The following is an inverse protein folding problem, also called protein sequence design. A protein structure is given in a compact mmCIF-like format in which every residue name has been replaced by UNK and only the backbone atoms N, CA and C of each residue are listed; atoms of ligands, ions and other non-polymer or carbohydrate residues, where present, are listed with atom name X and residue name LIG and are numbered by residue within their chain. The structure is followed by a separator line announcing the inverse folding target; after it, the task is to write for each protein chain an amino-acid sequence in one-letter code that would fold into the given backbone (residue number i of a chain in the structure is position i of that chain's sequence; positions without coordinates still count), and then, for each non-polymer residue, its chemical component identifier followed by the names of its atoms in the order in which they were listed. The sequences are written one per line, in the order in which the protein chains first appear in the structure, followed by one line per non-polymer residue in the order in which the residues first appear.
data_IF_702143666000
#
_entry.id   IF_702143666000
#
_cell.length_a   1.000
_cell.length_b   1.000
_cell.length_c   1.000
_cell.angle_alpha   90.00
_cell.angle_beta   90.00
_cell.angle_gamma   90.00
#
_symmetry.space_group_name_H-M   'P 1'
#
loop_
_entity.id
_entity.type
_entity.pdbx_description
1 polymer ?
#
# COMPACT_ATOMS: atom_id res chain seq x y z
N UNK A 1 -1.22 -3.78 7.96
CA UNK A 1 -1.51 -3.04 6.85
C UNK A 1 -2.12 -1.58 6.98
N UNK A 2 -2.99 -1.44 8.34
CA UNK A 2 -3.95 -1.29 8.77
C UNK A 2 -4.05 -0.28 10.63
N UNK A 3 -2.36 -0.47 10.71
CA UNK A 3 -1.88 -0.08 12.07
C UNK A 3 -1.41 1.12 12.53
N UNK A 4 -1.38 1.87 11.67
CA UNK A 4 -1.48 3.44 11.46
C UNK A 4 -2.08 4.39 12.46
N UNK A 5 -1.55 5.65 12.83
CA UNK A 5 -3.14 6.43 13.53
C UNK A 5 -2.64 8.00 12.73
N UNK A 6 -3.60 8.66 13.32
CA UNK A 6 -3.38 10.35 12.11
C UNK A 6 -2.12 10.78 12.90
N UNK A 7 -1.76 10.56 14.02
CA UNK A 7 -0.63 11.27 14.74
C UNK A 7 0.51 10.96 14.04
N UNK A 8 0.55 9.34 13.59
CA UNK A 8 1.60 9.16 13.42
C UNK A 8 2.78 9.85 11.46
N UNK A 9 1.27 10.55 10.53
CA UNK A 9 1.14 10.92 9.42
C UNK A 9 1.61 12.28 9.81
N UNK A 10 3.22 12.76 9.11
CA UNK A 10 3.61 13.90 9.42
C UNK A 10 3.77 14.90 8.10
N UNK A 11 3.63 16.01 7.65
CA UNK A 11 3.68 16.83 6.44
C UNK A 11 4.88 16.89 5.69
N UNK A 12 5.33 16.26 4.95
CA UNK A 12 7.11 17.06 4.78
C UNK A 12 6.57 17.71 3.33
N UNK A 13 7.82 18.31 2.83
CA UNK A 13 7.79 19.11 1.52
C UNK A 13 7.53 17.92 0.31
N UNK A 14 7.79 16.88 0.48
CA UNK A 14 7.32 16.13 -0.51
C UNK A 14 6.42 14.85 -0.79
N UNK A 15 5.54 15.29 0.20
CA UNK A 15 4.91 14.85 0.90
C UNK A 15 4.37 14.43 2.01
N UNK A 16 4.44 13.31 2.64
CA UNK A 16 4.26 12.90 4.17
C UNK A 16 5.13 11.88 4.99
N UNK A 17 5.77 12.37 5.82
CA UNK A 17 6.35 11.36 6.79
C UNK A 17 5.53 10.26 7.62
N UNK A 18 5.48 9.27 7.47
CA UNK A 18 4.82 8.22 8.24
C UNK A 18 5.56 7.26 9.57
N UNK A 19 5.75 7.12 10.64
CA UNK A 19 5.94 7.01 11.13
C UNK A 19 5.53 5.21 11.62
N UNK A 20 5.89 4.12 11.77
CA UNK A 20 5.41 2.87 12.66
C UNK A 20 6.33 2.16 13.22
N UNK A 21 5.79 1.72 14.22
CA UNK A 21 6.34 0.42 15.76
C UNK A 21 6.32 -0.55 14.61
N UNK A 22 7.48 -1.07 14.51
CA UNK A 22 7.75 -2.20 13.78
C UNK A 22 8.33 -3.53 14.71
N UNK A 23 7.33 -4.31 15.60
CA UNK A 23 7.15 -5.51 16.46
C UNK A 23 8.17 -6.48 16.70
N UNK A 24 8.66 -6.76 15.25
CA UNK A 24 9.58 -8.14 14.66
C UNK A 24 11.37 -6.97 15.10
N UNK A 25 11.24 -6.03 15.13
CA UNK A 25 12.30 -5.23 14.96
C UNK A 25 12.69 -4.39 16.59
N UNK A 26 11.11 -4.27 16.91
CA UNK A 26 11.27 -3.42 18.32
C UNK A 26 11.45 -2.22 17.98
N UNK A 27 11.53 -1.15 17.01
CA UNK A 27 11.68 0.05 16.54
C UNK A 27 10.95 0.88 15.87
N UNK A 28 10.60 2.47 15.87
CA UNK A 28 10.02 2.90 14.94
C UNK A 28 10.80 3.56 13.88
N UNK A 29 9.95 2.96 12.44
CA UNK A 29 10.88 3.54 11.27
C UNK A 29 9.62 4.11 10.70
N UNK A 30 10.55 5.73 10.01
CA UNK A 30 9.88 6.77 9.27
C UNK A 30 10.07 6.59 8.05
N UNK A 31 9.10 6.77 6.53
CA UNK A 31 9.15 6.07 5.61
C UNK A 31 8.43 7.17 5.01
N UNK A 32 9.26 8.06 4.06
CA UNK A 32 8.29 9.31 3.20
C UNK A 32 7.60 7.92 2.11
N UNK A 33 7.15 8.89 1.94
CA UNK A 33 5.14 8.85 1.22
C UNK A 33 5.55 9.96 0.16
N UNK A 34 6.05 9.85 -0.77
CA UNK A 34 5.95 10.70 -2.05
C UNK A 34 5.28 11.20 -2.76
N UNK A 35 5.07 12.47 -3.74
CA UNK A 35 4.20 12.39 -4.68
C UNK A 35 4.59 11.71 -5.85
N UNK A 36 3.11 11.11 -6.58
CA UNK A 36 3.18 10.18 -7.54
C UNK A 36 3.17 10.93 -8.84
N UNK A 37 3.54 10.55 -10.18
CA UNK A 37 3.94 10.78 -11.25
C UNK A 37 2.42 11.29 -11.97
N UNK A 38 1.32 10.26 -11.65
CA UNK A 38 -0.12 10.35 -11.95
C UNK A 38 -0.90 10.79 -10.90
N UNK A 39 -1.65 11.68 -11.18
CA UNK A 39 -2.59 11.90 -9.78
C UNK A 39 -3.66 11.19 -9.39
N UNK A 40 -3.81 10.59 -10.53
CA UNK A 40 -5.26 9.11 -10.50
C UNK A 40 -4.59 8.34 -9.20
N UNK A 41 -3.24 8.15 -9.22
CA UNK A 41 -2.52 7.29 -8.56
C UNK A 41 -1.64 7.36 -7.48
N UNK A 42 -1.52 8.56 -7.42
CA UNK A 42 -0.73 9.39 -6.60
C UNK A 42 -1.34 9.31 -4.87
N UNK A 43 -0.27 8.60 -3.85
CA UNK A 43 -0.58 8.10 -2.61
C UNK A 43 -0.69 9.76 -1.83
N UNK A 44 0.23 10.52 -2.32
CA UNK A 44 0.30 12.06 -1.52
C UNK A 44 -1.20 12.63 -1.38
N UNK A 45 -2.06 12.35 -2.65
CA UNK A 45 -3.09 13.72 -2.95
C UNK A 45 -3.91 12.32 -2.28
N UNK A 46 -3.88 11.08 -2.89
CA UNK A 46 -5.14 10.06 -1.80
C UNK A 46 -5.39 10.19 -0.71
N UNK A 47 -3.84 9.94 0.26
CA UNK A 47 -3.88 10.64 1.76
C UNK A 47 -4.50 11.64 2.07
N UNK A 48 -4.13 12.20 0.96
CA UNK A 48 -4.78 13.95 1.53
C UNK A 48 -6.27 14.02 1.58
N UNK A 49 -6.58 13.90 0.34
CA UNK A 49 -8.00 13.91 0.47
C UNK A 49 -8.76 12.66 1.48
N UNK A 50 -8.14 12.23 1.95
CA UNK A 50 -8.98 11.13 3.30
C UNK A 50 -8.77 12.00 4.04
N UNK A 51 -7.80 12.24 4.54
CA UNK A 51 -7.15 12.88 5.90
C UNK A 51 -8.61 14.43 6.06
N UNK A 52 -8.50 14.85 4.73
CA UNK A 52 -9.96 16.11 4.73
C UNK A 52 -11.05 15.31 5.28
N UNK A 53 -11.42 14.14 4.27
CA UNK A 53 -12.90 13.61 4.64
C UNK A 53 -12.81 12.62 6.64
N UNK A 54 -12.21 12.58 6.91
CA UNK A 54 -11.66 12.06 8.05
C UNK A 54 -12.47 13.17 9.06
N UNK A 55 -11.29 14.65 8.79
CA UNK A 55 -11.75 16.03 9.38
C UNK A 55 -12.86 16.02 9.48
N UNK A 56 -13.99 16.15 7.89
CA UNK A 56 -15.03 16.61 8.12
C UNK A 56 -15.71 15.53 8.59
N UNK A 57 -15.45 14.44 8.90
CA UNK A 57 -16.40 13.30 9.76
C UNK A 57 -16.05 13.89 11.28
N UNK A 58 -15.22 14.95 11.69
CA UNK A 58 -15.42 15.18 13.26
C UNK A 58 -14.14 14.24 14.12
N UNK A 59 -13.32 13.14 12.98
CA UNK A 59 -11.99 12.61 13.23
C UNK A 59 -10.94 13.40 12.99
N UNK A 60 -9.89 13.68 13.42
CA UNK A 60 -8.35 14.50 13.71
C UNK A 60 -7.72 13.69 14.44
N UNK A 61 -8.42 12.17 15.28
CA UNK A 61 -7.13 11.54 15.96
C UNK A 61 -7.76 9.78 15.74
N UNK A 62 -6.90 9.59 16.41
CA UNK A 62 -6.93 7.89 16.69
C UNK A 62 -6.66 7.19 15.41
N UNK A 63 -6.83 5.60 15.01
CA UNK A 63 -6.82 5.33 13.61
C UNK A 63 -7.02 6.16 12.57
N UNK A 64 -5.77 5.55 11.55
CA UNK A 64 -5.77 6.30 10.13
C UNK A 64 -6.85 5.59 9.28
N UNK A 65 -7.14 4.35 9.62
CA UNK A 65 -7.61 3.48 8.51
C UNK A 65 -8.49 2.99 9.55
N UNK A 66 -10.45 3.81 8.90
CA UNK A 66 -11.78 3.52 10.19
C UNK A 66 -12.50 2.40 9.17
N UNK A 67 -13.42 1.56 9.84
CA UNK A 67 -14.17 0.88 9.42
C UNK A 67 -15.57 1.85 9.17
N UNK A 68 -15.65 1.60 7.64
CA UNK A 68 -16.59 2.20 6.80
C UNK A 68 -17.48 1.63 6.18
N UNK A 69 -18.54 1.73 6.41
CA UNK A 69 -20.10 1.01 5.98
C UNK A 69 -20.01 1.64 4.13
N UNK A 70 -21.29 1.12 3.33
CA UNK A 70 -21.91 0.93 2.29
C UNK A 70 -22.20 2.49 1.95
N UNK A 71 -22.17 3.12 2.78
CA UNK A 71 -22.93 4.46 2.45
C UNK A 71 -21.65 5.54 2.57
N UNK A 72 -20.28 5.05 3.01
CA UNK A 72 -19.63 5.84 3.33
C UNK A 72 -19.37 6.57 4.58
N UNK A 73 -19.98 6.16 5.63
CA UNK A 73 -20.05 6.45 7.04
C UNK A 73 -19.33 5.70 8.22
N UNK A 74 -18.80 6.15 8.66
CA UNK A 74 -17.87 5.56 9.68
C UNK A 74 -18.03 4.92 10.78
N UNK A 75 -18.19 3.50 10.76
CA UNK A 75 -19.00 2.80 11.70
C UNK A 75 -18.56 2.84 12.85
N UNK A 76 -19.29 3.16 14.41
CA UNK A 76 -19.43 3.43 15.36
C UNK A 76 -18.71 1.98 16.10
N UNK A 77 -18.27 2.31 17.50
CA UNK A 77 -18.23 1.06 18.19
C UNK A 77 -19.15 -0.18 17.98
N UNK A 78 -18.84 -1.11 17.81
CA UNK A 78 -19.53 -2.60 17.74
C UNK A 78 -19.78 -3.21 18.76
N UNK A 79 -20.69 -3.38 19.09
CA UNK A 79 -21.42 -4.13 20.58
C UNK A 79 -22.36 -4.99 20.13
N UNK A 80 -22.18 -6.60 20.56
CA UNK A 80 -22.93 -7.29 20.96
C UNK A 80 -22.68 -8.21 22.17
N UNK A 81 -24.25 -8.31 22.47
CA UNK A 81 -25.07 -8.59 23.96
C UNK A 81 -24.38 -7.81 24.89
N UNK A 82 -24.18 -6.72 24.73
CA UNK A 82 -23.77 -5.39 25.48
C UNK A 82 -22.37 -5.33 25.64
N UNK A 83 -21.71 -6.19 24.99
CA UNK A 83 -20.57 -5.94 24.73
C UNK A 83 -19.48 -5.44 23.57
N UNK A 84 -18.49 -4.50 24.11
CA UNK A 84 -17.70 -3.47 22.14
C UNK A 84 -16.92 -5.08 21.80
N UNK A 85 -17.43 -5.35 20.84
CA UNK A 85 -16.68 -6.11 19.73
C UNK A 85 -15.42 -5.44 19.02
N UNK A 86 -14.66 -5.95 18.26
CA UNK A 86 -13.55 -5.34 17.49
C UNK A 86 -12.66 -4.24 18.20
N UNK A 87 -12.54 -3.32 17.28
CA UNK A 87 -11.66 -2.24 17.66
C UNK A 87 -12.55 -1.15 18.07
N UNK A 88 -12.19 -0.80 19.44
CA UNK A 88 -13.28 0.14 20.06
C UNK A 88 -12.97 1.72 19.52
N UNK A 89 -11.86 1.79 19.17
CA UNK A 89 -11.28 3.33 17.85
C UNK A 89 -12.06 3.30 16.93
N UNK A 90 -12.34 2.29 16.06
CA UNK A 90 -13.52 2.16 14.69
C UNK A 90 -11.95 1.52 13.66
N UNK A 91 -11.11 1.29 14.79
CA UNK A 91 -9.71 0.43 13.37
C UNK A 91 -10.40 -0.58 12.95
N UNK A 92 -9.73 -0.38 10.98
CA UNK A 92 -10.18 -1.40 10.33
C UNK A 92 -9.61 -2.44 10.15
N UNK A 93 -10.01 -3.98 10.15
CA UNK A 93 -8.84 -5.22 10.73
C UNK A 93 -8.31 -4.72 9.20
N UNK A 94 -7.03 -6.11 9.60
CA UNK A 94 -5.91 -6.44 8.35
C UNK A 94 -6.95 -7.27 7.38
N UNK A 95 -7.92 -8.31 7.91
CA UNK A 95 -8.41 -9.05 6.29
C UNK A 95 -9.34 -7.93 5.96
N UNK A 96 -10.30 -6.73 6.66
CA UNK A 96 -11.06 -6.01 5.64
C UNK A 96 -10.50 -5.44 4.34
N UNK A 97 -8.99 -5.00 4.92
CA UNK A 97 -8.29 -4.30 4.05
C UNK A 97 -7.36 -5.05 2.89
N UNK A 98 -7.78 -6.55 2.94
CA UNK A 98 -7.37 -7.64 1.84
C UNK A 98 -8.60 -7.75 1.44
N UNK A 99 -9.77 -7.73 1.86
CA UNK A 99 -11.07 -7.65 1.07
C UNK A 99 -11.22 -6.45 -0.11
N UNK A 100 -10.87 -5.32 0.85
CA UNK A 100 -10.93 -4.23 -0.23
C UNK A 100 -9.82 -4.42 -1.56
N UNK A 101 -8.28 -4.83 -1.19
CA UNK A 101 -7.77 -5.03 -2.55
C UNK A 101 -7.88 -6.19 -3.33
N UNK A 102 -8.94 -7.40 -2.99
CA UNK A 102 -9.37 -8.20 -3.84
C UNK A 102 -10.64 -7.19 -4.28
N UNK A 103 -11.27 -7.32 -3.59
CA UNK A 103 -12.15 -6.46 -4.69
C UNK A 103 -11.86 -5.36 -5.84
N UNK A 104 -11.36 -4.72 -5.51
CA UNK A 104 -10.41 -3.75 -6.61
C UNK A 104 -9.74 -4.69 -7.68
N UNK A 105 -9.39 -5.19 -7.44
CA UNK A 105 -8.78 -6.18 -8.46
C UNK A 105 -9.70 -7.31 -9.05
N UNK A 106 -11.04 -7.59 -8.71
CA UNK A 106 -11.99 -7.88 -9.45
C UNK A 106 -12.31 -7.04 -10.28
N UNK A 107 -12.99 -6.14 -9.59
CA UNK A 107 -13.23 -4.63 -10.35
C UNK A 107 -12.57 -4.31 -11.60
N UNK A 108 -10.97 -4.89 -12.03
CA UNK A 108 -10.40 -4.40 -13.01
C UNK A 108 -9.75 -5.74 -13.82
N UNK A 109 -10.79 -6.68 -13.22
CA UNK A 109 -10.51 -8.13 -14.40
C UNK A 109 -9.52 -8.96 -13.74
N UNK A 110 -8.70 -8.76 -12.83
CA UNK A 110 -8.05 -9.36 -12.36
C UNK A 110 -8.16 -10.90 -11.53
N UNK A 111 -7.48 -12.03 -11.72
CA UNK A 111 -7.80 -13.86 -11.24
C UNK A 111 -7.03 -13.39 -10.33
N UNK A 112 -7.39 -14.34 -9.16
CA UNK A 112 -6.33 -14.93 -8.02
C UNK A 112 -6.17 -14.17 -6.67
N UNK A 113 -6.19 -14.43 -5.95
CA UNK A 113 -5.72 -14.33 -4.70
C UNK A 113 -4.94 -12.78 -4.08
N UNK A 114 -5.87 -11.93 -3.72
CA UNK A 114 -5.27 -10.63 -4.09
C UNK A 114 -5.24 -10.50 -2.79
N UNK A 115 -4.18 -9.42 -2.11
CA UNK A 115 -3.78 -9.24 -0.76
C UNK A 115 -2.84 -8.19 -0.42
N UNK A 116 -2.73 -7.26 0.60
CA UNK A 116 -1.84 -6.23 0.85
C UNK A 116 -0.04 -7.30 0.80
N UNK A 117 -0.12 -8.56 0.40
CA UNK A 117 1.13 -8.77 0.50
C UNK A 117 1.61 -9.16 -1.60
N UNK A 118 0.44 -8.78 -2.08
CA UNK A 118 0.85 -8.54 -3.56
C UNK A 118 0.97 -7.27 -4.38
N UNK A 119 0.10 -6.83 -3.02
CA UNK A 119 1.27 -5.06 -3.48
C UNK A 119 1.86 -4.44 -3.23
N UNK A 120 2.59 -5.35 -1.94
CA UNK A 120 4.06 -4.95 -1.64
C UNK A 120 5.03 -6.07 -2.65
N UNK A 121 4.75 -7.12 -3.30
CA UNK A 121 5.13 -8.14 -4.41
C UNK A 121 5.37 -7.27 -5.64
N UNK A 122 4.50 -6.51 -5.92
CA UNK A 122 4.05 -5.12 -7.08
C UNK A 122 5.28 -4.08 -7.17
N UNK A 123 5.02 -3.73 -6.03
CA UNK A 123 6.24 -2.59 -6.16
C UNK A 123 7.47 -2.80 -6.38
N UNK A 124 8.13 -4.10 -5.92
CA UNK A 124 9.26 -4.56 -6.17
C UNK A 124 9.38 -4.66 -7.32
N UNK A 125 8.38 -5.69 -7.65
CA UNK A 125 8.79 -5.96 -9.10
C UNK A 125 8.45 -4.78 -10.48
N UNK A 126 7.36 -3.77 -9.94
CA UNK A 126 7.40 -2.20 -11.14
C UNK A 126 8.90 -1.54 -10.46
N UNK A 127 9.44 -1.10 -9.72
CA UNK A 127 10.41 -0.96 -9.23
C UNK A 127 12.19 -1.11 -10.33
N UNK A 128 12.07 -2.81 -9.63
CA UNK A 128 12.93 -3.20 -10.86
C UNK A 128 13.00 -3.12 -12.36
N UNK A 129 11.37 -3.37 -12.33
CA UNK A 129 11.61 -3.29 -13.84
C UNK A 129 11.61 -1.64 -14.51
N UNK A 130 11.52 -0.63 -13.72
CA UNK A 130 11.92 1.02 -13.86
C UNK A 130 13.58 1.07 -13.37
N UNK A 131 14.48 0.32 -13.23
CA UNK A 131 15.64 0.31 -12.94
C UNK A 131 16.42 0.42 -11.81
N UNK A 132 15.48 0.84 -10.69
CA UNK A 132 15.97 1.01 -9.34
C UNK A 132 17.23 0.00 -8.83
N UNK A 133 17.66 0.47 -8.22
CA UNK A 133 18.47 -0.42 -7.56
C UNK A 133 18.59 -1.65 -6.26
N UNK A 134 18.49 -2.57 -6.48
CA UNK A 134 17.77 -3.62 -5.74
C UNK A 134 18.12 -3.18 -3.57
N UNK A 135 18.95 -2.12 -3.37
CA UNK A 135 19.18 -2.38 -1.82
C UNK A 135 18.41 -0.91 -1.61
N UNK A 136 18.23 0.37 -2.57
CA UNK A 136 16.77 1.07 -2.46
C UNK A 136 15.25 0.71 -2.06
N UNK A 137 15.15 -0.40 -3.37
CA UNK A 137 14.14 -1.09 -3.42
C UNK A 137 13.65 -2.32 -1.76
N UNK A 138 14.77 -2.43 -1.77
CA UNK A 138 14.69 -3.27 -0.22
C UNK A 138 14.68 -2.32 1.16
N UNK A 139 15.24 -1.26 1.05
CA UNK A 139 15.31 -0.23 2.15
C UNK A 139 13.34 0.22 1.81
N UNK A 140 12.77 0.67 1.24
CA UNK A 140 11.61 1.34 0.63
C UNK A 140 10.59 0.50 1.30
N UNK A 141 10.81 -0.50 0.60
CA UNK A 141 9.45 -1.82 0.68
C UNK A 141 9.71 -2.72 1.99
N UNK A 142 11.01 -2.05 2.45
CA UNK A 142 11.50 -2.46 4.49
C UNK A 142 11.70 -4.03 4.31
N UNK A 143 12.54 -4.66 3.25
CA UNK A 143 12.87 -6.12 3.23
C UNK A 143 14.34 -5.82 4.25
N UNK A 144 15.21 -7.16 4.57
CA UNK A 144 16.24 -6.95 5.02
C UNK A 144 17.47 -6.97 3.71
N UNK A 145 18.29 -5.96 4.06
CA UNK A 145 19.38 -5.86 3.01
C UNK A 145 20.06 -8.02 2.90
N UNK A 146 20.00 -7.92 1.68
CA UNK A 146 20.39 -9.36 1.26
C UNK A 146 18.89 -10.53 1.22
N UNK A 147 17.69 -9.98 1.50
CA UNK A 147 16.77 -10.69 1.31
C UNK A 147 16.44 -11.44 0.25
N UNK A 148 16.48 -12.96 0.41
CA UNK A 148 16.30 -14.14 -0.58
C UNK A 148 14.70 -14.28 -1.38
N UNK A 149 13.65 -13.80 -0.30
CA UNK A 149 12.39 -13.12 -0.99
C UNK A 149 12.72 -12.52 -2.06
N UNK A 150 13.75 -10.84 -1.62
CA UNK A 150 13.33 -10.25 -2.63
C UNK A 150 13.79 -10.29 -3.26
N UNK A 151 15.35 -11.11 -3.36
CA UNK A 151 16.18 -11.63 -4.73
C UNK A 151 15.55 -12.03 -5.94
N UNK A 152 14.24 -13.37 -5.27
CA UNK A 152 13.69 -14.35 -6.19
C UNK A 152 12.59 -12.97 -7.01
N UNK A 153 12.54 -11.76 -6.19
CA UNK A 153 11.47 -11.26 -7.48
C UNK A 153 12.00 -10.29 -7.96
N UNK A 154 13.69 -10.00 -7.98
CA UNK A 154 14.69 -9.17 -9.03
C UNK A 154 14.90 -10.23 -10.38
N UNK A 155 15.19 -11.41 -9.85
CA UNK A 155 15.36 -12.43 -10.84
C UNK A 155 14.39 -12.95 -11.45
N UNK A 156 12.78 -12.85 -11.01
CA UNK A 156 11.92 -12.72 -11.70
C UNK A 156 11.97 -11.50 -13.35
N UNK A 157 11.78 -10.70 -12.94
CA UNK A 157 12.03 -9.58 -13.25
C UNK A 157 12.92 -9.69 -14.64
N UNK A 158 14.73 -9.74 -14.05
CA UNK A 158 15.70 -9.63 -14.37
C UNK A 158 15.78 -10.49 -15.53
N UNK A 159 15.04 -11.57 -15.59
CA UNK A 159 14.95 -12.94 -16.63
C UNK A 159 14.04 -12.58 -17.70
N UNK A 160 13.01 -11.84 -17.37
CA UNK A 160 12.01 -10.97 -18.86
C UNK A 160 12.75 -10.11 -19.22
N UNK A 161 13.32 -8.91 -19.09
CA UNK A 161 14.53 -8.00 -18.90
C UNK A 161 15.45 -8.52 -20.33
N UNK A 162 16.14 -9.38 -19.36
CA UNK A 162 17.60 -9.91 -20.17
C UNK A 162 17.00 -10.89 -21.02
N UNK A 163 15.83 -11.12 -21.55
CA UNK A 163 15.29 -12.19 -22.75
C UNK A 163 15.03 -11.78 -23.98
N UNK A 164 16.27 -12.14 -24.94
CA UNK A 164 16.34 -12.15 -25.93
C UNK A 164 14.91 -11.72 -26.92
N UNK A 165 13.96 -12.03 -26.75
CA UNK A 165 12.62 -11.95 -27.66
C UNK A 165 12.01 -10.60 -27.42
N UNK A 166 12.56 -9.58 -26.18
CA UNK A 166 12.00 -8.30 -25.54
C UNK A 166 12.52 -6.93 -26.39
N UNK A 167 13.51 -7.44 -27.66
CA UNK A 167 14.29 -6.84 -28.76
C UNK A 167 13.84 -6.75 -30.17
N UNK A 168 12.43 -7.40 -30.01
CA UNK A 168 11.77 -7.68 -31.64
C UNK A 168 11.03 -6.30 -31.75
N UNK A 169 11.63 -5.56 -32.85
CA UNK A 169 10.82 -4.37 -33.44
C UNK A 169 9.46 -5.07 -33.88
N UNK A 170 8.10 -4.44 -33.55
CA UNK A 170 6.55 -4.58 -34.35
C UNK A 170 7.14 -4.54 -35.47
N UNK A 171 7.27 -5.58 -36.34
CA UNK A 171 6.94 -5.26 -37.88
C UNK A 171 5.74 -4.88 -38.10
N UNK A 172 5.62 -3.45 -38.61
CA UNK A 172 4.34 -3.03 -39.20
C UNK A 172 3.98 -3.62 -40.26
N UNK A 173 2.10 -3.97 -40.59
CA UNK A 173 2.00 -5.11 -41.36
C UNK A 173 2.45 -4.05 -42.81
N UNK A 174 3.28 -5.38 -44.02
CA UNK A 174 2.71 -4.41 -44.57
C UNK A 174 2.20 -4.35 -45.94
N UNK A 175 1.48 -3.65 -46.42
CA UNK A 175 0.33 -3.02 -47.42
C UNK A 175 0.26 -3.67 -48.37
#
# INVERSE_FOLDING_TARGET
MVALDVATVTGAKHGYDVTVYRKKVRKHTTNAILYGTDPATCPVRALRAYLAALEAAGRTDGPLFVRVDRWDRIVPPMTRGGRTIGDPAGRMTAEAAAEVVERLAVAVGLSGDWSGHSLRRGFATAARAAGHDPLEIARAGRWVDGSRVLARYMDDVDRVRSSPRRDRPVMAPAL
#
